data_IF_457738411268
#
_entry.id   IF_457738411268
#
_cell.length_a   1.000
_cell.length_b   1.000
_cell.length_c   1.000
_cell.angle_alpha   90.00
_cell.angle_beta   90.00
_cell.angle_gamma   90.00
#
_symmetry.space_group_name_H-M   'P 1'
#
loop_
_entity.id
_entity.type
_entity.pdbx_description
1 polymer ?
#
# COMPACT_ATOMS: atom_id res chain seq x y z
N UNK A 1 -5.36 -31.12 20.74
CA UNK A 1 -5.74 -29.69 20.95
C UNK A 1 -4.97 -29.00 19.69
N UNK A 2 -5.89 -29.11 18.82
CA UNK A 2 -5.75 -27.64 17.56
C UNK A 2 -6.52 -27.04 18.16
N UNK A 3 -5.19 -25.71 18.32
CA UNK A 3 -5.91 -24.60 18.90
C UNK A 3 -5.96 -24.06 17.22
N UNK A 4 -7.00 -23.64 16.77
CA UNK A 4 -7.50 -22.88 15.77
C UNK A 4 -6.34 -21.30 15.73
N UNK A 5 -5.50 -21.56 14.83
CA UNK A 5 -4.50 -20.62 14.49
C UNK A 5 -6.32 -19.40 14.15
N UNK A 6 -6.69 -18.62 14.99
CA UNK A 6 -7.31 -17.22 14.78
C UNK A 6 -6.72 -16.96 13.84
N UNK A 7 -7.72 -16.61 12.43
CA UNK A 7 -7.36 -15.89 11.21
C UNK A 7 -6.55 -14.09 11.84
N UNK A 8 -5.31 -14.30 12.33
CA UNK A 8 -4.58 -12.64 12.32
C UNK A 8 -5.43 -12.05 11.46
N UNK A 9 -5.91 -10.88 12.11
CA UNK A 9 -6.42 -9.82 11.35
C UNK A 9 -5.13 -9.74 10.50
N UNK A 10 -4.86 -10.43 9.46
CA UNK A 10 -3.95 -9.98 8.32
C UNK A 10 -4.08 -8.48 8.72
N UNK A 11 -2.64 -8.08 8.99
CA UNK A 11 -2.90 -6.59 9.35
C UNK A 11 -3.17 -5.84 8.67
N UNK A 12 -4.12 -5.27 8.48
CA UNK A 12 -4.96 -4.38 7.39
C UNK A 12 -3.80 -3.49 6.99
N UNK A 13 -3.10 -2.98 6.99
CA UNK A 13 -1.56 -2.62 7.42
C UNK A 13 -0.33 -2.83 6.03
N UNK A 14 -1.35 -4.41 5.37
CA UNK A 14 -0.57 -4.55 4.47
C UNK A 14 -0.81 -3.65 3.25
N UNK A 15 -1.33 -2.95 3.15
CA UNK A 15 -2.10 -2.38 1.79
C UNK A 15 -1.74 -1.25 1.52
N UNK A 16 -1.30 -0.67 1.76
CA UNK A 16 -0.42 0.73 1.55
C UNK A 16 0.38 0.54 0.19
N UNK A 17 0.05 1.29 -1.15
CA UNK A 17 0.47 1.33 -2.06
C UNK A 17 1.29 2.56 -2.28
N UNK A 18 1.22 3.28 -1.11
CA UNK A 18 1.75 4.48 -1.09
C UNK A 18 2.26 4.82 0.25
N UNK A 19 3.50 4.03 0.25
CA UNK A 19 4.21 3.35 1.61
C UNK A 19 3.28 3.16 2.64
N UNK A 20 3.09 4.13 3.96
CA UNK A 20 2.12 3.08 5.37
C UNK A 20 0.67 3.69 4.86
N UNK A 21 0.39 4.37 4.08
CA UNK A 21 -0.63 4.69 3.85
C UNK A 21 -1.94 3.78 2.90
N UNK A 22 -2.76 3.24 3.09
CA UNK A 22 -3.72 2.80 2.82
C UNK A 22 -4.54 2.56 1.96
N UNK A 23 -4.66 3.58 0.91
CA UNK A 23 -5.69 4.06 0.10
C UNK A 23 -4.72 4.69 -0.98
N UNK A 24 -4.39 3.34 -2.07
CA UNK A 24 -3.74 3.34 -3.81
C UNK A 24 -3.82 4.55 -4.11
N UNK A 25 -3.27 5.67 -5.01
CA UNK A 25 -3.09 5.99 -5.91
C UNK A 25 -3.35 5.42 -7.30
N UNK A 26 -3.71 5.77 -8.35
CA UNK A 26 -3.65 5.11 -9.90
C UNK A 26 -2.23 5.14 -10.13
N UNK A 27 -1.13 5.94 -9.75
CA UNK A 27 -0.36 6.09 -10.57
C UNK A 27 0.74 4.83 -10.32
N UNK A 28 1.69 5.08 -11.21
CA UNK A 28 2.92 4.03 -11.15
C UNK A 28 4.14 5.07 -11.19
N UNK A 29 5.90 4.40 -10.66
CA UNK A 29 6.77 4.80 -11.18
C UNK A 29 7.50 4.80 -12.51
N UNK A 30 8.00 5.45 -12.70
CA UNK A 30 8.42 5.42 -14.29
C UNK A 30 9.28 3.78 -14.71
N UNK A 31 8.96 3.46 -15.77
CA UNK A 31 10.05 2.25 -16.18
C UNK A 31 11.34 2.22 -15.87
N UNK A 32 11.78 1.29 -15.13
CA UNK A 32 13.35 1.65 -14.46
C UNK A 32 13.45 1.89 -13.52
N UNK A 33 12.75 2.17 -12.33
CA UNK A 33 12.82 3.03 -11.40
C UNK A 33 12.13 2.27 -10.42
N UNK A 34 12.92 1.71 -9.39
CA UNK A 34 12.73 1.26 -7.90
C UNK A 34 12.34 2.13 -6.34
N UNK A 35 11.67 1.83 -5.40
CA UNK A 35 11.42 2.04 -4.39
C UNK A 35 11.29 0.86 -3.23
N UNK A 36 12.15 1.84 -2.12
CA UNK A 36 11.96 0.59 -0.84
C UNK A 36 10.80 1.66 0.38
N UNK A 37 9.82 0.80 0.27
CA UNK A 37 8.94 1.41 1.26
C UNK A 37 9.14 0.53 2.68
N UNK A 38 9.67 0.97 4.06
CA UNK A 38 9.59 0.38 4.99
C UNK A 38 8.66 1.09 6.02
N UNK A 39 7.45 0.90 7.20
CA UNK A 39 7.00 1.64 7.80
C UNK A 39 7.57 0.19 9.20
N UNK A 40 7.09 1.25 10.44
CA UNK A 40 7.03 0.08 11.67
C UNK A 40 5.52 1.23 12.30
N UNK A 41 4.53 0.37 13.03
CA UNK A 41 3.59 0.33 13.26
C UNK A 41 2.36 -0.13 14.82
N UNK A 42 2.53 0.55 15.74
CA UNK A 42 1.86 0.21 16.99
C UNK A 42 0.42 1.07 17.20
N UNK A 43 0.03 -0.43 17.71
CA UNK A 43 -1.75 0.31 18.04
C UNK A 43 -1.64 0.27 19.90
N UNK A 44 -2.73 0.74 20.24
CA UNK A 44 -2.71 0.73 21.57
C UNK A 44 -3.40 -0.60 22.77
N UNK A 45 -4.19 -1.63 21.50
CA UNK A 45 -4.13 -2.95 22.02
C UNK A 45 -3.17 -3.97 21.71
N UNK A 46 -2.17 -3.39 21.84
CA UNK A 46 -0.44 -3.93 21.57
C UNK A 46 -0.36 -4.53 20.47
N UNK A 47 -1.17 -4.18 19.01
CA UNK A 47 -0.57 -4.58 18.09
C UNK A 47 0.75 -4.28 17.19
N UNK A 48 1.43 -4.49 16.67
CA UNK A 48 2.76 -3.86 16.31
C UNK A 48 2.73 -4.81 14.99
N UNK A 49 3.62 -3.84 13.81
CA UNK A 49 4.00 -4.30 12.93
C UNK A 49 5.08 -3.91 12.37
N UNK A 50 5.90 -4.04 11.11
CA UNK A 50 7.18 -4.19 10.80
C UNK A 50 7.28 -4.37 9.83
N UNK A 51 7.24 -3.63 8.55
CA UNK A 51 7.07 -3.73 7.08
C UNK A 51 8.19 -3.53 6.02
N UNK A 52 8.66 -4.03 5.50
CA UNK A 52 9.18 -3.58 3.95
C UNK A 52 8.86 -3.99 2.78
N UNK A 53 8.93 -3.37 1.90
CA UNK A 53 7.79 -3.22 0.42
C UNK A 53 9.12 -3.13 -0.49
N UNK A 54 9.75 -3.19 -1.07
CA UNK A 54 10.76 -3.51 -2.12
C UNK A 54 9.78 -3.59 -3.76
N UNK A 55 9.21 -2.12 -4.49
CA UNK A 55 8.89 -2.49 -5.46
C UNK A 55 9.98 -2.03 -6.84
N UNK A 56 9.68 -2.34 -7.90
CA UNK A 56 10.05 -2.26 -8.98
C UNK A 56 9.45 -1.83 -10.11
N UNK A 57 9.43 -0.56 -11.16
CA UNK A 57 8.76 -1.00 -12.47
C UNK A 57 9.48 -1.34 -14.06
N UNK A 58 8.82 -2.39 -14.63
CA UNK A 58 9.08 -3.44 -15.89
C UNK A 58 8.45 -2.70 -16.54
N UNK A 59 9.16 -3.06 -17.83
CA UNK A 59 7.71 -2.87 -18.98
C UNK A 59 8.19 -4.39 -20.20
N UNK A 60 6.47 -4.82 -19.73
CA UNK A 60 6.10 -5.93 -20.75
C UNK A 60 5.32 -6.01 -21.69
N UNK A 61 5.50 -4.59 -22.33
CA UNK A 61 4.70 -4.48 -23.47
C UNK A 61 3.82 -2.99 -22.74
N UNK A 62 3.78 -2.94 -21.43
CA UNK A 62 3.41 -2.16 -20.65
C UNK A 62 3.79 -1.92 -19.71
N UNK A 63 3.94 -0.60 -18.83
CA UNK A 63 4.65 -0.77 -17.54
C UNK A 63 3.77 -1.25 -16.49
N UNK A 64 4.66 -2.38 -15.58
CA UNK A 64 3.96 -3.20 -14.37
C UNK A 64 5.04 -2.78 -13.28
N UNK A 65 4.41 -2.46 -12.13
CA UNK A 65 5.24 -2.31 -10.67
C UNK A 65 5.44 -3.83 -10.09
N UNK A 66 6.11 -4.21 -9.99
CA UNK A 66 5.97 -5.22 -9.50
C UNK A 66 6.70 -5.34 -7.77
N UNK A 67 5.85 -5.70 -6.62
CA UNK A 67 6.38 -5.62 -5.16
C UNK A 67 6.26 -7.07 -4.50
N UNK A 68 7.15 -7.28 -3.87
CA UNK A 68 7.22 -7.66 -2.54
C UNK A 68 6.66 -7.39 -1.24
N UNK A 69 5.78 -7.04 -0.58
CA UNK A 69 5.67 -6.81 0.81
C UNK A 69 6.14 -8.20 2.07
N UNK A 70 6.69 -7.50 3.10
CA UNK A 70 7.26 -8.84 3.77
C UNK A 70 7.15 -8.33 5.09
N UNK A 71 6.34 -8.67 6.52
CA UNK A 71 6.02 -8.16 7.54
C UNK A 71 6.24 -9.29 8.36
N UNK A 72 6.42 -8.49 9.20
CA UNK A 72 6.40 -9.19 10.91
C UNK A 72 5.20 -8.53 12.04
N UNK A 73 4.84 -8.92 12.48
CA UNK A 73 3.42 -8.55 13.18
C UNK A 73 2.94 -9.07 14.45
N UNK A 74 2.97 -8.99 15.77
CA UNK A 74 2.44 -8.93 16.79
C UNK A 74 0.28 -8.90 16.88
N UNK A 75 -0.22 -9.29 17.09
CA UNK A 75 -1.65 -9.76 17.22
C UNK A 75 -2.36 -10.68 17.45
N UNK A 76 -3.40 -10.02 18.92
CA UNK A 76 -3.82 -11.19 19.40
C UNK A 76 -3.03 -11.94 19.99
N UNK A 77 -1.70 -11.61 20.55
CA UNK A 77 -0.36 -11.93 21.85
C UNK A 77 -0.07 -13.04 21.06
N UNK A 78 0.21 -12.84 19.61
CA UNK A 78 1.04 -13.70 19.01
C UNK A 78 1.51 -13.04 17.80
N UNK A 79 3.00 -14.01 17.36
CA UNK A 79 3.61 -13.30 16.08
C UNK A 79 3.55 -13.88 14.97
N UNK A 80 3.56 -13.29 13.78
CA UNK A 80 3.74 -13.83 12.98
C UNK A 80 4.45 -13.01 11.46
N UNK A 81 4.45 -13.68 11.07
CA UNK A 81 5.81 -13.04 9.42
C UNK A 81 4.86 -13.60 8.27
N UNK A 82 4.84 -12.64 7.44
CA UNK A 82 3.89 -13.07 6.05
C UNK A 82 4.88 -12.06 5.29
N UNK A 83 4.69 -12.85 3.66
CA UNK A 83 5.20 -11.86 2.31
C UNK A 83 3.76 -11.80 1.46
N UNK A 84 4.11 -10.88 0.74
CA UNK A 84 2.80 -10.51 -0.41
C UNK A 84 3.18 -9.78 -1.67
N UNK A 85 3.37 -10.72 -2.55
CA UNK A 85 3.61 -10.29 -3.96
C UNK A 85 2.28 -9.82 -4.23
N UNK A 86 2.49 -8.82 -5.42
CA UNK A 86 1.89 -8.14 -6.06
C UNK A 86 2.66 -7.17 -7.16
N UNK A 87 1.03 -7.37 -8.65
CA UNK A 87 1.74 -7.01 -9.54
C UNK A 87 0.84 -5.47 -9.45
N UNK A 88 0.82 -4.50 -9.92
CA UNK A 88 0.09 -3.30 -10.55
C UNK A 88 0.50 -2.68 -11.62
N UNK A 89 -0.52 -2.19 -12.49
CA UNK A 89 -0.60 -1.58 -13.67
C UNK A 89 -1.66 -0.54 -14.16
N UNK A 90 -1.03 0.67 -14.33
CA UNK A 90 -1.76 2.09 -14.82
C UNK A 90 -2.14 1.78 -16.26
N UNK A 91 -3.95 1.79 -16.03
CA UNK A 91 -4.86 1.67 -17.50
C UNK A 91 -4.81 2.89 -18.07
N UNK A 92 -5.75 4.27 -16.98
CA UNK A 92 -5.22 4.93 -17.56
C UNK A 92 -4.79 6.27 -16.75
N UNK A 93 -3.70 6.98 -17.34
CA UNK A 93 -2.86 7.70 -16.85
C UNK A 93 -3.39 8.86 -15.96
N UNK A 94 -3.14 9.43 -14.96
CA UNK A 94 -3.89 10.33 -14.28
C UNK A 94 -3.28 11.95 -14.86
N UNK A 95 -4.05 13.06 -14.71
CA UNK A 95 -4.05 14.11 -15.06
C UNK A 95 -4.71 15.51 -14.49
N UNK A 96 -4.22 16.15 -14.17
CA UNK A 96 -5.20 17.70 -13.81
C UNK A 96 -6.68 17.72 -14.58
N UNK A 97 -7.56 17.39 -13.78
CA UNK A 97 -9.33 17.87 -14.19
C UNK A 97 -9.13 16.20 -14.47
N UNK A 98 -8.55 14.94 -14.91
CA UNK A 98 -8.74 13.93 -15.45
C UNK A 98 -8.47 12.95 -14.47
N UNK A 99 -9.50 11.64 -14.25
CA UNK A 99 -9.65 10.55 -13.45
C UNK A 99 -8.41 9.41 -14.44
N UNK A 100 -7.72 9.22 -13.64
CA UNK A 100 -6.62 8.01 -13.48
C UNK A 100 -6.79 6.91 -13.16
N UNK A 101 -6.73 5.75 -13.90
CA UNK A 101 -7.45 4.00 -13.25
C UNK A 101 -6.03 3.55 -13.24
N UNK A 102 -6.17 2.17 -12.21
CA UNK A 102 -4.92 1.26 -11.96
C UNK A 102 -5.64 0.08 -12.03
N UNK A 103 -5.13 -1.21 -12.12
CA UNK A 103 -5.01 -2.37 -10.87
C UNK A 103 -4.32 -2.74 -10.69
N UNK A 104 -4.28 -3.64 -9.16
CA UNK A 104 -3.24 -4.43 -9.10
C UNK A 104 -4.16 -5.71 -8.15
N UNK A 105 -3.03 -6.60 -8.27
CA UNK A 105 -3.38 -8.20 -7.71
C UNK A 105 -2.43 -8.62 -6.82
N UNK A 106 -2.78 -9.59 -6.01
CA UNK A 106 -1.79 -10.36 -5.01
C UNK A 106 -2.05 -11.26 -4.47
N UNK A 107 -1.60 -11.87 -3.45
CA UNK A 107 -1.67 -12.67 -2.67
C UNK A 107 -1.34 -12.64 -1.68
N UNK A 108 -1.26 -12.65 -0.42
CA UNK A 108 -0.47 -12.85 0.82
C UNK A 108 -0.32 -14.58 1.69
N UNK A 109 1.17 -15.00 1.69
CA UNK A 109 1.18 -16.06 2.51
C UNK A 109 1.92 -16.17 3.55
N UNK A 110 1.55 -16.92 4.43
CA UNK A 110 2.56 -17.41 5.69
C UNK A 110 3.94 -17.59 5.30
N UNK A 111 5.11 -16.78 5.80
CA UNK A 111 6.63 -16.81 5.41
C UNK A 111 7.29 -17.81 6.25
N UNK A 112 6.61 -19.12 7.20
CA UNK A 112 7.08 -20.02 7.44
C UNK A 112 6.81 -21.50 7.01
N UNK A 113 5.64 -21.39 6.97
CA UNK A 113 4.57 -22.73 6.00
C UNK A 113 4.67 -22.53 4.48
N UNK A 114 4.60 -21.20 4.28
CA UNK A 114 4.26 -21.10 2.34
C UNK A 114 2.87 -21.06 2.23
N UNK A 115 2.04 -21.31 2.85
CA UNK A 115 0.44 -21.32 2.79
C UNK A 115 0.08 -19.31 2.55
N UNK A 116 -0.82 -20.04 2.04
CA UNK A 116 -1.83 -18.99 1.24
C UNK A 116 -2.96 -18.33 1.68
N UNK A 117 -2.85 -17.11 2.45
CA UNK A 117 -3.13 -16.73 3.34
C UNK A 117 -4.86 -16.16 2.97
N UNK A 118 -4.65 -15.12 1.71
CA UNK A 118 -5.07 -14.24 1.27
C UNK A 118 -5.16 -14.05 -0.24
N UNK A 119 -5.81 -14.06 -1.24
CA UNK A 119 -5.84 -13.44 -2.52
C UNK A 119 -6.34 -12.49 -2.80
N UNK A 120 -6.47 -11.23 -3.57
CA UNK A 120 -6.99 -9.77 -3.81
C UNK A 120 -6.74 -9.53 -5.28
N UNK A 121 -7.18 -8.46 -5.34
CA UNK A 121 -7.51 -7.58 -6.84
C UNK A 121 -8.55 -6.29 -6.15
N UNK A 122 -7.56 -5.31 -6.44
CA UNK A 122 -8.02 -3.88 -6.04
C UNK A 122 -7.97 -2.75 -7.77
N UNK A 123 -8.57 -2.32 -7.91
CA UNK A 123 -8.53 -0.93 -8.88
C UNK A 123 -9.01 0.21 -7.97
N UNK A 124 -7.46 1.31 -8.33
CA UNK A 124 -7.36 2.26 -7.42
C UNK A 124 -8.10 3.09 -8.74
N UNK A 125 -8.70 4.95 -8.46
CA UNK A 125 -8.81 5.26 -9.29
C UNK A 125 -8.35 6.51 -8.64
N UNK A 126 -7.49 7.70 -9.45
CA UNK A 126 -7.06 9.20 -8.72
C UNK A 126 -7.85 10.24 -9.63
N UNK A 127 -8.39 10.96 -8.76
CA UNK A 127 -8.77 12.52 -9.97
C UNK A 127 -7.59 13.70 -9.10
N UNK A 128 -7.33 13.99 -10.21
CA UNK A 128 -6.38 15.42 -9.71
C UNK A 128 -6.97 16.68 -9.67
N UNK A 129 -7.08 17.01 -8.82
CA UNK A 129 -8.36 18.57 -8.39
C UNK A 129 -7.09 19.45 -9.21
N UNK A 130 -5.87 19.62 -8.76
CA UNK A 130 -4.37 20.18 -9.17
C UNK A 130 -3.21 19.95 -9.30
N UNK A 131 -2.19 20.58 -9.24
CA UNK A 131 -1.15 20.18 -9.06
C UNK A 131 -0.66 19.37 -7.59
N UNK A 132 -1.59 20.56 -6.49
CA UNK A 132 -1.44 20.38 -4.97
C UNK A 132 -1.89 19.26 -4.94
N UNK A 133 -3.71 19.15 -4.66
CA UNK A 133 -4.60 18.07 -4.17
C UNK A 133 -5.02 17.25 -5.29
N UNK A 134 -5.40 16.00 -4.78
CA UNK A 134 -6.37 14.97 -5.72
C UNK A 134 -6.90 13.94 -4.57
N UNK A 135 -7.46 13.23 -4.72
CA UNK A 135 -8.61 12.24 -4.49
C UNK A 135 -8.20 10.92 -4.90
N UNK A 136 -8.19 10.06 -4.40
CA UNK A 136 -8.33 8.60 -4.11
C UNK A 136 -9.39 7.85 -3.55
N UNK A 137 -9.54 7.11 -4.86
CA UNK A 137 -10.83 6.06 -4.71
C UNK A 137 -10.70 4.43 -4.97
N UNK A 138 -10.19 4.09 -4.19
CA UNK A 138 -10.33 2.32 -4.57
C UNK A 138 -11.19 1.84 -4.26
N UNK A 139 -11.84 0.56 -4.66
CA UNK A 139 -12.68 -0.33 -4.97
C UNK A 139 -11.83 -1.59 -5.49
N UNK A 140 -11.94 -2.62 -4.47
CA UNK A 140 -11.35 -4.23 -4.90
C UNK A 140 -12.32 -5.67 -4.36
N UNK A 141 -11.61 -6.62 -4.34
CA UNK A 141 -12.01 -7.70 -3.60
C UNK A 141 -10.81 -8.26 -2.77
N UNK A 142 -11.67 -9.19 -1.92
CA UNK A 142 -10.45 -10.15 -1.11
C UNK A 142 -11.03 -11.21 -0.87
N UNK A 143 -10.24 -11.87 -0.97
CA UNK A 143 -10.88 -14.02 -0.16
C UNK A 143 -9.33 -14.36 0.70
N UNK A 144 -9.94 -14.36 1.55
CA UNK A 144 -9.87 -14.75 2.91
C UNK A 144 -9.44 -16.68 2.96
N UNK A 145 -8.68 -17.13 2.81
CA UNK A 145 -7.94 -18.57 2.33
C UNK A 145 -8.45 -19.47 3.75
N UNK A 146 -8.19 -18.42 4.85
CA UNK A 146 -7.71 -19.34 6.26
C UNK A 146 -9.93 -19.52 6.50
N UNK A 147 -10.30 -18.72 6.63
CA UNK A 147 -11.97 -19.03 7.24
C UNK A 147 -12.81 -18.74 5.79
N UNK A 148 -12.17 -18.98 4.80
CA UNK A 148 -13.05 -18.83 3.38
C UNK A 148 -14.29 -17.93 3.33
N UNK A 149 -13.64 -16.48 3.08
CA UNK A 149 -14.68 -15.81 3.11
C UNK A 149 -13.82 -14.57 2.51
N UNK A 150 -15.43 -14.13 1.15
CA UNK A 150 -14.87 -12.74 0.65
C UNK A 150 -15.35 -11.18 1.03
N UNK A 151 -14.30 -10.48 0.60
CA UNK A 151 -14.77 -9.25 1.19
C UNK A 151 -14.45 -8.33 0.21
N UNK A 152 -15.72 -7.05 -0.10
CA UNK A 152 -15.63 -6.09 -0.60
C UNK A 152 -14.49 -5.01 -0.19
N UNK A 153 -13.03 -4.72 -0.67
CA UNK A 153 -12.54 -3.88 -0.08
C UNK A 153 -13.08 -1.82 -0.69
N UNK A 154 -12.81 -1.51 -0.05
CA UNK A 154 -13.07 -0.24 -0.22
C UNK A 154 -12.39 1.39 0.17
N UNK A 155 -12.19 2.30 -0.35
CA UNK A 155 -11.28 3.13 0.24
C UNK A 155 -10.98 4.68 -0.56
N UNK A 156 -11.20 6.05 0.57
CA UNK A 156 -11.50 7.00 0.00
C UNK A 156 -10.06 7.88 0.67
N UNK A 157 -9.30 8.62 -0.03
CA UNK A 157 -8.16 9.09 0.31
C UNK A 157 -8.05 10.94 0.16
N UNK A 158 -7.63 11.05 0.38
CA UNK A 158 -7.70 12.83 0.31
C UNK A 158 -5.91 13.05 0.58
N UNK A 159 -5.66 13.49 -0.52
CA UNK A 159 -3.78 14.40 -0.59
C UNK A 159 -3.58 15.91 -0.75
N UNK A 160 -2.97 16.78 0.04
CA UNK A 160 -2.94 18.14 -0.29
C UNK A 160 -1.66 18.15 0.07
N UNK A 161 -0.76 18.51 -0.77
CA UNK A 161 0.61 19.31 -1.01
C UNK A 161 0.47 20.44 -0.41
N UNK A 162 0.35 21.24 0.89
CA UNK A 162 0.50 22.59 1.46
C UNK A 162 1.88 23.06 1.50
N UNK A 163 2.75 22.75 0.60
CA UNK A 163 4.10 22.99 0.32
C UNK A 163 4.67 22.15 -0.49
N UNK A 164 6.16 22.66 -0.93
CA UNK A 164 6.56 21.28 -2.29
C UNK A 164 7.19 20.47 -0.87
N UNK A 165 7.73 20.35 0.17
CA UNK A 165 8.02 19.10 0.90
C UNK A 165 7.17 18.82 1.89
N UNK A 166 5.92 19.17 2.25
CA UNK A 166 5.22 18.40 3.00
C UNK A 166 3.79 18.23 1.94
N UNK A 167 3.56 16.87 2.67
CA UNK A 167 1.85 16.84 2.37
C UNK A 167 1.03 16.24 3.65
N UNK A 168 -0.29 16.64 3.39
CA UNK A 168 -1.31 16.08 4.33
C UNK A 168 -1.69 15.22 3.58
N UNK A 169 -2.28 13.83 4.33
CA UNK A 169 -2.94 12.73 3.71
C UNK A 169 -3.98 12.24 4.79
N UNK A 170 -5.58 12.45 3.93
CA UNK A 170 -6.61 12.13 5.07
C UNK A 170 -7.07 10.36 4.14
N UNK A 171 -7.43 9.54 5.17
CA UNK A 171 -7.94 8.07 4.61
C UNK A 171 -9.02 7.88 5.50
N UNK A 172 -10.13 7.40 4.77
CA UNK A 172 -10.99 6.49 5.07
C UNK A 172 -11.14 5.21 4.75
N UNK A 173 -11.04 3.62 5.23
CA UNK A 173 -11.14 2.51 4.39
C UNK A 173 -11.56 1.55 5.37
N UNK A 174 -11.88 0.36 4.55
CA UNK A 174 -12.14 -0.84 5.52
C UNK A 174 -12.42 -2.08 4.27
N UNK A 175 -12.97 -3.14 4.89
CA UNK A 175 -14.17 -3.79 4.10
C UNK A 175 -15.35 -4.43 4.36
N UNK A 176 -15.97 -4.75 3.48
CA UNK A 176 -17.69 -4.96 3.96
C UNK A 176 -17.67 -6.52 3.62
N UNK A 177 -18.67 -7.07 4.29
CA UNK A 177 -18.89 -8.46 4.06
C UNK A 177 -19.44 -9.07 5.38
N UNK A 178 -19.22 -10.79 5.02
CA UNK A 178 -19.65 -11.55 6.35
C UNK A 178 -18.41 -12.09 7.02
N UNK A 179 -18.29 -11.61 8.31
CA UNK A 179 -17.40 -11.70 8.86
C UNK A 179 -17.72 -12.48 10.81
N UNK A 180 -16.57 -13.41 11.01
CA UNK A 180 -16.96 -13.83 12.56
C UNK A 180 -16.81 -13.09 13.47
N UNK A 181 -15.87 -11.86 12.92
CA UNK A 181 -15.62 -10.48 14.23
C UNK A 181 -15.83 -9.84 13.83
N UNK A 182 -16.76 -8.45 14.26
CA UNK A 182 -16.92 -7.26 13.66
C UNK A 182 -16.00 -6.49 13.46
N UNK A 183 -14.71 -6.69 14.00
CA UNK A 183 -13.66 -5.85 14.11
C UNK A 183 -12.72 -5.87 12.47
N UNK A 184 -13.12 -6.80 11.86
CA UNK A 184 -12.59 -6.90 10.81
C UNK A 184 -13.12 -6.00 9.64
N UNK A 185 -14.45 -6.03 9.96
CA UNK A 185 -15.47 -5.32 9.08
C UNK A 185 -15.78 -4.01 9.34
N UNK A 186 -14.74 -3.09 10.44
CA UNK A 186 -15.20 -1.58 11.14
C UNK A 186 -13.74 -1.18 9.44
N UNK A 187 -14.98 -0.02 9.48
CA UNK A 187 -14.23 1.33 9.09
C UNK A 187 -13.03 1.66 9.90
N UNK A 188 -12.02 2.21 9.28
CA UNK A 188 -10.72 2.68 9.70
C UNK A 188 -10.70 4.24 9.21
N UNK A 189 -10.20 4.98 9.85
CA UNK A 189 -9.51 7.00 9.65
C UNK A 189 -8.22 6.97 10.16
N UNK A 190 -7.18 7.59 8.69
CA UNK A 190 -6.04 7.65 9.32
C UNK A 190 -5.55 9.05 8.82
N UNK A 191 -4.74 9.94 9.51
CA UNK A 191 -4.31 11.06 8.89
C UNK A 191 -2.64 11.13 8.77
N UNK A 192 -2.50 11.27 7.84
CA UNK A 192 -0.77 11.64 8.09
C UNK A 192 -0.38 12.90 7.31
N UNK A 193 1.23 13.23 7.80
CA UNK A 193 1.94 14.10 7.46
C UNK A 193 2.88 13.42 6.69
N UNK A 194 3.55 13.65 5.06
CA UNK A 194 4.67 13.28 4.89
C UNK A 194 5.51 14.71 4.63
N UNK A 195 6.61 14.43 5.22
CA UNK A 195 8.02 14.99 4.61
C UNK A 195 8.72 14.46 3.65
N UNK A 196 9.04 15.31 2.63
CA UNK A 196 9.76 14.72 1.21
C UNK A 196 10.81 15.88 1.15
N UNK A 197 11.76 16.05 2.11
CA UNK A 197 12.97 16.95 1.47
C UNK A 197 13.62 17.17 -0.03
N UNK A 198 13.60 15.68 -0.48
CA UNK A 198 14.11 15.82 -1.84
C UNK A 198 13.69 14.78 -2.58
N UNK A 199 13.24 14.20 -3.76
CA UNK A 199 12.68 13.04 -4.59
C UNK A 199 13.48 11.86 -4.55
N UNK A 200 14.49 11.64 -3.66
CA UNK A 200 14.63 10.28 -3.23
C UNK A 200 14.18 9.74 -1.96
N UNK A 201 13.80 10.68 -1.28
CA UNK A 201 13.64 10.25 0.38
C UNK A 201 12.43 11.02 0.55
N UNK A 202 11.28 10.19 1.12
CA UNK A 202 10.42 10.40 2.06
C UNK A 202 9.98 9.68 3.78
N UNK A 203 9.41 10.28 4.50
CA UNK A 203 9.33 10.06 6.00
C UNK A 203 7.23 10.79 6.01
N UNK A 204 6.94 9.61 6.48
CA UNK A 204 5.63 9.60 6.63
C UNK A 204 5.44 9.44 8.57
N UNK A 205 4.52 10.07 9.24
CA UNK A 205 4.22 10.24 10.15
C UNK A 205 2.21 10.36 10.33
N UNK A 206 2.03 9.04 10.78
CA UNK A 206 0.61 8.74 10.34
C UNK A 206 -0.61 8.25 11.78
N UNK A 207 -1.32 8.82 12.08
CA UNK A 207 -2.35 8.49 13.58
C UNK A 207 -3.78 7.93 12.52
N UNK A 208 -4.10 6.75 13.26
CA UNK A 208 -5.12 5.98 12.97
C UNK A 208 -5.66 5.85 14.26
N UNK A 209 -7.57 5.34 13.65
CA UNK A 209 -8.47 4.59 14.52
C UNK A 209 -9.24 4.05 13.99
N UNK A 210 -10.14 3.01 14.42
CA UNK A 210 -11.18 2.34 14.17
C UNK A 210 -12.46 3.35 14.11
N UNK A 211 -13.19 4.14 13.13
CA UNK A 211 -14.55 4.84 13.64
C UNK A 211 -15.83 4.67 14.25
N UNK A 212 -15.73 2.77 14.30
CA UNK A 212 -16.73 2.39 15.30
C UNK A 212 -16.40 1.57 16.06
N UNK A 213 -17.00 0.93 17.12
CA UNK A 213 -16.61 0.20 18.20
C UNK A 213 -15.66 0.13 19.02
N UNK A 214 -14.39 -1.00 19.24
CA UNK A 214 -13.43 -0.75 20.31
C UNK A 214 -11.99 0.24 19.72
N UNK A 215 -11.90 1.51 20.10
CA UNK A 215 -11.03 2.15 20.14
C UNK A 215 -9.75 2.12 19.97
N UNK A 216 -9.42 0.86 18.79
CA UNK A 216 -7.44 0.48 19.04
C UNK A 216 -7.10 1.91 18.57
N UNK A 217 -6.57 2.69 18.60
CA UNK A 217 -5.71 4.09 17.80
C UNK A 217 -4.46 3.27 17.53
N UNK A 218 -3.79 3.88 16.42
CA UNK A 218 -2.16 3.50 15.99
C UNK A 218 -1.87 4.41 15.59
N UNK A 219 -0.11 4.98 15.42
CA UNK A 219 0.50 5.38 15.19
C UNK A 219 1.58 4.56 13.92
N UNK A 220 2.27 5.28 12.99
CA UNK A 220 2.85 4.61 11.71
C UNK A 220 3.98 5.52 11.79
N UNK A 221 5.49 5.22 11.53
CA UNK A 221 6.48 6.06 11.37
C UNK A 221 6.56 5.25 9.70
N UNK A 222 6.95 5.79 8.44
CA UNK A 222 7.01 5.00 7.50
C UNK A 222 8.19 5.99 6.82
N UNK A 223 8.75 4.91 5.89
CA UNK A 223 10.01 5.67 4.98
C UNK A 223 9.93 5.18 3.83
N UNK A 224 10.55 6.05 2.86
CA UNK A 224 10.35 5.95 1.21
C UNK A 224 11.51 6.02 0.74
N UNK A 225 12.66 5.30 -0.10
CA UNK A 225 13.69 5.28 -0.60
C UNK A 225 13.25 5.06 -2.02
N UNK A 226 13.51 6.23 -3.29
CA UNK A 226 13.43 5.98 -4.45
C UNK A 226 14.83 5.62 -5.23
N UNK A 227 14.84 4.77 -6.24
CA UNK A 227 15.84 4.89 -6.66
C UNK A 227 15.36 5.03 -8.02
N UNK A 228 15.61 6.24 -8.91
CA UNK A 228 15.38 6.53 -10.05
C UNK A 228 16.11 5.42 -11.44
N UNK A 229 15.47 5.57 -12.74
CA UNK A 229 15.93 4.66 -13.78
C UNK A 229 17.45 5.32 -13.67
N UNK A 230 18.09 4.20 -14.22
CA UNK A 230 19.58 4.73 -14.79
C UNK A 230 19.52 5.54 -15.66
N UNK A 231 20.20 6.10 -16.14
CA UNK A 231 19.94 7.55 -17.01
C UNK A 231 20.77 6.55 -18.19
N UNK A 232 20.15 6.77 -19.35
CA UNK A 232 19.85 6.21 -20.64
C UNK A 232 21.33 7.21 -20.86
N UNK A 233 22.53 6.05 -20.97
CA UNK A 233 23.94 6.25 -21.35
C UNK A 233 23.62 7.21 -23.05
N UNK A 234 24.10 8.73 -23.32
CA UNK A 234 24.32 8.98 -24.79
C UNK A 234 24.71 8.22 -25.35
N UNK A 235 23.93 7.79 -26.40
CA UNK A 235 24.42 6.67 -27.59
C UNK A 235 25.84 7.17 -27.56
N UNK A 236 27.29 6.41 -27.46
CA UNK A 236 28.39 6.83 -27.76
C UNK A 236 28.45 6.72 -29.34
N UNK A 237 28.75 7.98 -30.03
CA UNK A 237 29.01 8.08 -31.24
C UNK A 237 30.17 7.29 -31.29
N UNK A 238 29.88 6.61 -32.01
CA UNK A 238 30.53 5.70 -33.24
C UNK A 238 31.38 6.88 -34.07
N UNK A 239 32.61 7.22 -33.85
CA UNK A 239 33.70 8.00 -34.29
C UNK A 239 34.40 6.78 -35.17
N UNK A 240 33.53 6.58 -36.20
CA UNK A 240 33.93 5.94 -37.48
C UNK A 240 35.14 6.71 -37.54
N UNK A 241 36.64 6.08 -37.56
CA UNK A 241 37.63 6.32 -38.18
C UNK A 241 37.85 5.44 -39.50
N UNK A 242 37.70 6.24 -40.99
CA UNK A 242 38.05 5.97 -41.93
C UNK A 242 39.62 6.31 -42.11
#
# INVERSE_FOLDING_TARGET
VITALAALPIGDNARAANGAFAVDAADISEVGSCKLESWISTATNTDFSLVANPSCVVDIGKPVELSVLSSRFHSDGEWGNSFQPKAKTNLVPTGIGKVGFSIYAGGSFDALTGENLTVFAVAPATYRLSETMRINVNGGWLWDRIVDRHFLLYGLGWDWKFTDVLQLTLEAFGQAGQADRPSVTRPRFQAGVRYRPNEIFSVDLIYGRNIMGENANWITLGTTIRFPPPESRPARERTGHL
#
